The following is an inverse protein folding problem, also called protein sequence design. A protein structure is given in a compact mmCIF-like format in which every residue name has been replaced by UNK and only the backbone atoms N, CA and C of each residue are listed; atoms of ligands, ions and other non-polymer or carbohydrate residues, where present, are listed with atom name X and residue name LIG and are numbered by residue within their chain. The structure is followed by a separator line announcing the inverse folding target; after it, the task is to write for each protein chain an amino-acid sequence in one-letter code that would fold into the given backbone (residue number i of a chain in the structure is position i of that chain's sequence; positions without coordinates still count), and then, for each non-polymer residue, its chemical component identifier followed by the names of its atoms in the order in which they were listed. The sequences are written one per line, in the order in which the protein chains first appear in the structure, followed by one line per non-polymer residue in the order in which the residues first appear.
data_IF_397647482038
#
_entry.id   IF_397647482038
#
_cell.length_a   1.000
_cell.length_b   1.000
_cell.length_c   1.000
_cell.angle_alpha   90.00
_cell.angle_beta   90.00
_cell.angle_gamma   90.00
#
_symmetry.space_group_name_H-M   'P 1'
#
loop_
_entity.id
_entity.type
_entity.pdbx_description
1 polymer ?
#
# COMPACT_ATOMS: atom_id res chain seq x y z
N UNK A 1 -3.24 -16.68 10.92
CA UNK A 1 -2.87 -15.43 12.12
C UNK A 1 -3.75 -14.54 11.95
N UNK A 2 -4.87 -14.74 13.26
CA UNK A 2 -5.40 -13.51 13.16
C UNK A 2 -4.92 -12.15 13.61
N UNK A 3 -5.88 -11.27 12.73
CA UNK A 3 -5.47 -9.68 12.55
C UNK A 3 -5.94 -9.20 14.00
N UNK A 4 -4.66 -9.34 14.79
CA UNK A 4 -4.28 -8.44 15.57
C UNK A 4 -4.82 -6.88 15.57
N UNK A 5 -5.25 -6.44 16.43
CA UNK A 5 -6.02 -4.92 16.14
C UNK A 5 -4.64 -3.79 16.26
N UNK A 6 -4.01 -3.76 15.00
CA UNK A 6 -2.81 -2.99 14.97
C UNK A 6 -3.72 -1.43 14.97
N UNK A 7 -3.56 -0.71 15.80
CA UNK A 7 -3.41 0.64 16.50
C UNK A 7 -2.55 1.56 15.92
N UNK A 8 -3.17 2.67 14.83
CA UNK A 8 -1.88 3.52 14.42
C UNK A 8 -1.35 4.90 15.29
N UNK A 9 -0.11 4.91 15.87
CA UNK A 9 0.58 5.22 16.52
C UNK A 9 0.62 7.05 16.69
N UNK A 10 0.04 7.09 15.05
CA UNK A 10 -0.20 8.99 14.84
C UNK A 10 1.33 9.66 14.53
N UNK A 11 2.81 8.65 14.46
CA UNK A 11 4.11 8.73 14.41
C UNK A 11 3.66 8.96 12.92
N UNK A 12 4.41 9.62 11.97
CA UNK A 12 4.54 10.00 10.24
C UNK A 12 5.99 9.70 10.10
N UNK A 13 6.32 8.69 9.37
CA UNK A 13 7.43 8.60 8.32
C UNK A 13 7.30 8.89 7.22
N UNK A 14 8.90 9.53 6.45
CA UNK A 14 9.01 10.15 5.09
C UNK A 14 9.69 9.20 5.05
N UNK A 15 10.37 8.85 3.70
CA UNK A 15 10.99 8.62 2.62
C UNK A 15 11.74 9.52 2.36
N UNK A 16 13.12 8.88 1.44
CA UNK A 16 14.19 9.98 0.97
C UNK A 16 13.04 10.77 -0.30
N UNK A 17 13.51 12.21 -0.47
CA UNK A 17 12.99 13.26 -1.35
C UNK A 17 12.77 11.90 -2.66
N UNK A 18 14.11 11.23 -3.10
CA UNK A 18 14.04 10.19 -4.45
C UNK A 18 13.59 9.18 -4.00
N UNK A 19 13.03 8.99 -3.22
CA UNK A 19 12.53 7.64 -2.89
C UNK A 19 11.07 7.10 -3.55
N UNK A 20 10.98 6.53 -3.55
CA UNK A 20 9.19 6.15 -4.53
C UNK A 20 9.36 4.56 -3.85
N UNK A 21 8.16 4.93 -3.24
CA UNK A 21 7.36 3.13 -2.79
C UNK A 21 6.93 2.98 -4.10
N UNK A 22 7.19 1.65 -4.51
CA UNK A 22 6.24 0.86 -6.05
C UNK A 22 5.71 -0.58 -5.25
N UNK A 23 4.87 -0.46 -5.85
CA UNK A 23 4.05 -1.78 -6.06
C UNK A 23 3.49 -2.14 -7.21
N UNK A 24 3.40 -3.39 -7.63
CA UNK A 24 2.29 -3.67 -8.69
C UNK A 24 1.56 -4.84 -8.05
N UNK A 25 0.40 -4.72 -9.10
CA UNK A 25 -0.81 -5.89 -8.23
C UNK A 25 -1.38 -6.69 -9.29
N UNK A 26 -1.68 -7.75 -9.09
CA UNK A 26 -2.32 -8.32 -10.35
C UNK A 26 -4.14 -7.51 -10.67
N UNK A 27 -4.73 -8.14 -11.79
CA UNK A 27 -6.13 -7.60 -11.35
C UNK A 27 -7.25 -8.41 -10.61
N UNK A 28 -6.59 -9.07 -9.80
CA UNK A 28 -7.25 -9.37 -8.17
C UNK A 28 -6.85 -8.94 -7.39
N UNK A 29 -6.05 -7.47 -7.37
CA UNK A 29 -5.77 -6.89 -6.21
C UNK A 29 -3.88 -7.31 -5.43
N UNK A 30 -3.94 -8.70 -5.76
CA UNK A 30 -2.58 -9.14 -4.93
C UNK A 30 -1.20 -8.71 -5.70
N UNK A 31 -0.70 -8.68 -4.56
CA UNK A 31 0.50 -8.05 -4.95
C UNK A 31 1.80 -8.90 -5.94
N UNK A 32 2.33 -8.70 -7.08
CA UNK A 32 2.81 -9.23 -8.07
C UNK A 32 4.29 -8.81 -7.80
N UNK A 33 4.49 -7.89 -7.55
CA UNK A 33 5.87 -6.79 -7.34
C UNK A 33 5.85 -6.02 -6.36
N UNK A 34 6.72 -5.45 -5.63
CA UNK A 34 7.18 -4.59 -4.83
C UNK A 34 8.59 -4.30 -4.67
N UNK A 35 9.06 -3.10 -4.89
CA UNK A 35 10.51 -2.57 -4.30
C UNK A 35 11.08 -2.82 -2.99
N UNK A 36 12.50 -2.30 -2.88
CA UNK A 36 12.89 -2.76 -1.72
C UNK A 36 12.08 -1.35 -0.63
N UNK A 37 12.21 -0.57 -0.98
CA UNK A 37 11.39 0.70 -0.26
C UNK A 37 9.85 0.39 0.45
N UNK A 38 9.25 -0.64 -0.82
CA UNK A 38 8.09 -0.56 -0.11
C UNK A 38 7.92 -2.35 1.26
N UNK A 39 9.05 -3.04 1.04
CA UNK A 39 9.56 -3.60 2.11
C UNK A 39 9.85 -3.29 3.37
N UNK A 40 11.33 -2.42 3.02
CA UNK A 40 11.79 -1.78 4.28
C UNK A 40 10.17 -0.95 5.38
N UNK A 41 9.73 -0.40 4.28
CA UNK A 41 8.74 0.84 4.99
C UNK A 41 7.44 -0.02 5.56
N UNK A 42 6.91 -1.09 4.81
CA UNK A 42 6.10 -1.77 5.40
C UNK A 42 5.87 -3.09 6.59
N UNK A 43 7.32 -3.21 6.74
CA UNK A 43 7.93 -4.10 7.61
C UNK A 43 7.47 -5.56 7.46
N UNK A 44 7.57 -5.54 6.16
CA UNK A 44 6.87 -7.23 5.52
C UNK A 44 8.07 -7.61 4.96
N UNK A 45 8.79 -9.10 4.86
CA UNK A 45 9.62 -9.50 3.82
C UNK A 45 9.16 -9.88 2.92
N UNK A 46 9.84 -10.13 1.49
CA UNK A 46 9.35 -10.19 0.11
C UNK A 46 8.16 -10.66 -0.24
N UNK A 47 8.49 -12.41 1.02
CA UNK A 47 8.34 -13.41 1.08
C UNK A 47 6.51 -13.61 1.41
N UNK A 48 6.29 -12.66 2.21
CA UNK A 48 5.21 -11.82 3.48
C UNK A 48 4.20 -11.60 2.50
N UNK A 49 4.87 -10.30 1.26
CA UNK A 49 4.47 -10.00 0.78
C UNK A 49 3.61 -10.27 -0.57
N UNK A 50 4.16 -10.76 -1.51
CA UNK A 50 3.99 -11.56 -2.39
C UNK A 50 2.49 -12.26 -2.43
N UNK A 51 1.77 -11.99 -3.66
CA UNK A 51 0.60 -12.60 -3.58
C UNK A 51 -0.71 -12.68 -2.35
N UNK A 52 -0.26 -11.48 -1.49
CA UNK A 52 -1.18 -11.06 -0.28
C UNK A 52 -2.19 -9.56 -0.74
N UNK A 53 -2.81 -9.56 -0.72
CA UNK A 53 -3.88 -8.52 -1.14
C UNK A 53 -3.42 -6.95 -0.63
N UNK A 54 -3.35 -6.01 -1.92
CA UNK A 54 -2.48 -4.72 -1.81
C UNK A 54 -3.43 -4.12 -0.20
N UNK A 55 -4.43 -4.06 0.64
CA UNK A 55 -5.13 -4.00 1.32
C UNK A 55 -4.26 -4.26 3.01
N UNK A 56 -3.11 -5.15 2.48
CA UNK A 56 -2.31 -5.67 4.23
C UNK A 56 -2.15 -4.48 4.33
N UNK A 57 -1.26 -3.11 4.09
CA UNK A 57 -0.71 -2.12 4.58
C UNK A 57 -1.55 -0.79 4.90
N UNK A 58 -3.18 -1.30 4.90
CA UNK A 58 -3.85 0.12 4.28
C UNK A 58 -4.30 0.40 5.62
N UNK A 59 -4.47 2.23 5.84
CA UNK A 59 -4.35 2.83 7.31
C UNK A 59 -5.86 3.22 7.36
N UNK A 60 -6.36 2.58 8.30
CA UNK A 60 -8.02 2.55 8.92
C UNK A 60 -8.75 3.78 8.49
N UNK A 61 -8.37 4.93 8.30
CA UNK A 61 -8.55 6.04 8.06
C UNK A 61 -8.62 6.58 6.90
N UNK A 62 -8.05 5.89 5.85
CA UNK A 62 -8.08 5.78 4.53
C UNK A 62 -9.24 5.62 4.01
N UNK A 63 -10.14 6.84 3.24
CA UNK A 63 -11.31 6.79 2.78
C UNK A 63 -11.60 5.63 1.65
N UNK A 64 -13.21 5.28 1.94
CA UNK A 64 -13.43 4.03 1.10
C UNK A 64 -13.92 4.50 -0.16
N UNK A 65 -14.11 5.65 -1.00
CA UNK A 65 -14.24 6.38 -1.69
C UNK A 65 -13.13 6.38 -3.03
N UNK A 66 -11.99 6.59 -2.01
CA UNK A 66 -10.25 6.64 -2.96
C UNK A 66 -10.38 5.19 -3.64
N UNK A 67 -10.53 4.21 -2.31
CA UNK A 67 -10.84 2.85 -2.99
C UNK A 67 -11.91 2.51 -4.09
N UNK A 68 -12.64 3.21 -4.31
CA UNK A 68 -13.69 2.67 -4.81
C UNK A 68 -12.80 2.90 -6.66
N UNK A 69 -12.56 4.41 -6.19
CA UNK A 69 -12.40 5.19 -7.32
C UNK A 69 -10.80 4.48 -7.90
N UNK A 70 -9.92 4.02 -7.29
CA UNK A 70 -9.04 2.94 -7.78
C UNK A 70 -9.45 2.05 -8.25
N UNK A 71 -10.38 0.72 -8.00
CA UNK A 71 -10.63 0.06 -9.04
C UNK A 71 -11.49 -0.10 -10.00
N UNK A 72 -12.93 1.08 -9.91
CA UNK A 72 -13.06 1.76 -11.17
C UNK A 72 -12.35 2.05 -12.11
N UNK A 73 -11.25 2.92 -11.79
CA UNK A 73 -10.23 2.59 -12.78
C UNK A 73 -9.03 2.04 -13.60
N UNK A 74 -9.19 1.18 -12.41
CA UNK A 74 -8.06 -0.29 -12.73
C UNK A 74 -9.09 -1.50 -13.69
N UNK A 75 -10.15 -1.43 -13.52
CA UNK A 75 -11.17 -2.17 -14.70
C UNK A 75 -11.77 -1.60 -15.53
N UNK A 76 -11.15 -0.60 -15.82
CA UNK A 76 -10.68 0.47 -17.08
C UNK A 76 -9.79 0.54 -18.15
N UNK A 77 -9.05 -0.63 -17.14
CA UNK A 77 -7.80 -0.38 -17.71
C UNK A 77 -7.10 1.19 -17.83
N UNK A 78 -7.01 1.82 -17.19
CA UNK A 78 -5.84 3.02 -16.87
C UNK A 78 -5.66 3.31 -15.70
N UNK A 79 -4.49 4.30 -15.96
CA UNK A 79 -3.49 4.40 -14.75
C UNK A 79 -3.95 5.62 -13.75
N UNK A 80 -3.93 5.33 -12.50
CA UNK A 80 -4.22 6.00 -11.16
C UNK A 80 -3.07 6.33 -10.60
N UNK A 81 -3.18 8.05 -10.34
CA UNK A 81 -2.56 8.61 -9.51
C UNK A 81 -2.83 9.30 -8.04
N UNK A 82 -2.75 8.56 -7.38
CA UNK A 82 -4.08 8.80 -5.82
C UNK A 82 -2.46 9.02 -4.83
N UNK A 83 -2.94 9.21 -3.56
CA UNK A 83 -2.28 9.46 -2.39
C UNK A 83 -3.37 8.79 -1.85
N UNK A 84 -2.13 7.66 -1.06
CA UNK A 84 -2.80 6.33 -0.05
C UNK A 84 -2.22 6.87 1.10
N UNK A 85 -2.53 6.60 2.29
CA UNK A 85 -1.97 6.66 3.82
C UNK A 85 -1.78 5.38 3.97
N UNK A 86 -0.69 4.43 4.03
CA UNK A 86 -0.49 3.18 4.80
C UNK A 86 0.10 3.07 5.56
N UNK A 87 -0.46 1.74 6.44
CA UNK A 87 0.29 1.35 7.94
C UNK A 87 0.82 0.16 8.05
N UNK A 88 2.24 0.37 8.21
CA UNK A 88 3.70 -0.41 8.03
C UNK A 88 3.37 -1.71 9.58
N UNK A 89 3.82 -2.79 9.55
CA UNK A 89 3.77 -3.50 10.52
C UNK A 89 3.85 -2.34 12.32
N UNK A 90 4.76 -1.36 12.16
CA UNK A 90 5.67 -0.76 13.25
C UNK A 90 4.65 -0.01 13.52
N UNK A 91 3.40 0.48 12.75
CA UNK A 91 1.78 1.28 13.23
C UNK A 91 2.41 2.67 13.11
N UNK A 92 3.12 2.96 12.23
CA UNK A 92 3.27 4.59 11.72
C UNK A 92 2.80 4.72 10.38
N UNK A 93 2.33 6.01 9.82
CA UNK A 93 1.34 6.89 9.10
C UNK A 93 2.80 6.91 8.01
N UNK A 94 2.62 6.20 6.61
CA UNK A 94 3.25 6.85 5.52
C UNK A 94 2.14 7.65 4.23
N UNK A 95 3.08 8.60 3.78
CA UNK A 95 2.53 9.50 3.78
C UNK A 95 2.85 9.16 1.70
N UNK A 96 2.12 8.95 1.06
CA UNK A 96 2.13 8.75 -0.20
C UNK A 96 2.62 7.26 -1.03
N UNK A 97 1.70 6.63 -1.68
CA UNK A 97 2.58 5.49 -2.28
C UNK A 97 1.27 5.74 -3.85
N UNK A 98 2.17 5.83 -5.22
CA UNK A 98 1.80 5.46 -6.19
C UNK A 98 1.51 4.46 -6.94
N UNK A 99 0.62 4.36 -6.63
CA UNK A 99 -0.04 2.88 -7.01
C UNK A 99 -0.57 2.63 -8.76
N UNK A 100 0.78 2.34 -10.02
CA UNK A 100 0.75 2.23 -11.42
C UNK A 100 -0.12 0.87 -11.60
N UNK A 101 -1.10 0.88 -12.32
CA UNK A 101 -1.45 -0.13 -12.47
C UNK A 101 -1.18 -0.53 -14.34
N UNK A 102 -0.24 -1.56 -14.55
CA UNK A 102 0.02 -2.77 -15.11
C UNK A 102 1.14 -3.86 -14.92
#
# INVERSE_FOLDING_TARGET
MSKENITPTGIEIYFPEDGLIVSKTDLKGKIAYANKLFEEMSGYSRDEILGQPHNLIRHPDMPHCIFKLFWDTLQQRKEIFAYVVNLPMSLICIKAAIIIGF
#
